data_IF_235269067190
#
_entry.id   IF_235269067190
#
_cell.length_a   1.000
_cell.length_b   1.000
_cell.length_c   1.000
_cell.angle_alpha   90.00
_cell.angle_beta   90.00
_cell.angle_gamma   90.00
#
_symmetry.space_group_name_H-M   'P 1'
#
loop_
_entity.id
_entity.type
_entity.pdbx_description
1 polymer ?
#
# COMPACT_ATOMS: atom_id res chain seq x y z
N UNK A 1 11.97 -9.17 -8.70
CA UNK A 1 10.70 -9.28 -7.53
C UNK A 1 11.24 -8.06 -6.55
N UNK A 2 10.64 -6.83 -6.36
CA UNK A 2 10.74 -6.09 -5.53
C UNK A 2 9.72 -5.67 -4.51
N UNK A 3 9.88 -4.70 -3.39
CA UNK A 3 8.84 -4.55 -2.32
C UNK A 3 8.57 -2.99 -2.19
N UNK A 4 7.28 -2.72 -2.55
CA UNK A 4 6.67 -1.49 -2.59
C UNK A 4 6.09 -0.83 -1.60
N UNK A 5 6.00 0.19 -1.40
CA UNK A 5 5.33 0.84 -0.20
C UNK A 5 4.03 2.18 -1.17
N UNK A 6 3.14 1.12 -1.02
CA UNK A 6 2.06 1.56 -1.76
C UNK A 6 0.84 1.96 -0.69
N UNK A 7 0.21 3.42 -1.15
CA UNK A 7 -1.00 4.24 -0.97
C UNK A 7 -2.27 3.43 -1.38
N UNK A 8 -3.46 3.10 -0.25
CA UNK A 8 -4.31 2.94 -0.85
C UNK A 8 -5.46 4.06 -0.72
N UNK A 9 -6.04 4.78 -1.39
CA UNK A 9 -7.26 5.67 -1.29
C UNK A 9 -8.60 4.90 -1.09
N UNK A 10 -9.31 5.90 0.09
CA UNK A 10 -11.05 4.97 0.16
C UNK A 10 -11.80 6.04 -0.57
N UNK A 11 -12.65 5.88 -1.52
CA UNK A 11 -13.32 6.31 -2.82
C UNK A 11 -14.78 5.63 -2.40
N UNK A 12 -15.31 6.13 -3.55
CA UNK A 12 -16.80 5.60 -3.30
C UNK A 12 -16.79 4.57 -4.07
N UNK A 13 -15.99 3.97 -4.76
CA UNK A 13 -15.35 2.59 -5.22
C UNK A 13 -14.97 1.57 -4.31
N UNK A 14 -14.54 2.31 -3.06
CA UNK A 14 -14.09 1.49 -1.87
C UNK A 14 -12.16 1.84 -2.15
N UNK A 15 -11.22 1.15 -1.57
CA UNK A 15 -9.67 1.13 -1.59
C UNK A 15 -9.65 1.11 -2.85
N UNK A 16 -8.53 2.19 -3.45
CA UNK A 16 -8.11 1.90 -4.53
C UNK A 16 -6.69 2.37 -4.48
N UNK A 17 -5.85 1.61 -5.08
CA UNK A 17 -4.16 2.09 -5.32
C UNK A 17 -4.23 3.58 -5.57
N UNK A 18 -3.37 4.04 -4.64
CA UNK A 18 -3.14 5.74 -4.88
C UNK A 18 -2.49 6.02 -6.29
N UNK A 19 -1.88 5.01 -6.64
CA UNK A 19 -1.07 5.19 -8.33
C UNK A 19 -1.99 5.87 -9.44
N UNK A 20 -2.94 5.30 -9.17
CA UNK A 20 -4.21 6.34 -9.77
C UNK A 20 -4.83 7.39 -9.93
N UNK A 21 -4.46 8.47 -8.75
CA UNK A 21 -4.49 10.06 -9.13
C UNK A 21 -3.10 10.03 -9.15
N UNK A 22 -3.07 11.58 -9.55
CA UNK A 22 -1.70 12.43 -9.91
C UNK A 22 -0.86 12.82 -8.62
N UNK A 23 0.11 12.43 -8.58
CA UNK A 23 1.04 13.60 -7.29
C UNK A 23 1.27 11.80 -6.41
N UNK A 24 0.70 10.70 -6.68
CA UNK A 24 0.45 9.92 -6.04
C UNK A 24 1.25 8.20 -6.71
N UNK A 25 2.25 7.41 -6.02
CA UNK A 25 2.74 6.43 -6.59
C UNK A 25 3.53 6.07 -6.29
N UNK A 26 3.82 4.66 -6.34
CA UNK A 26 4.44 3.47 -5.38
C UNK A 26 5.78 3.57 -5.13
N UNK A 27 6.50 3.45 -3.76
CA UNK A 27 7.72 3.75 -3.84
C UNK A 27 8.27 2.43 -3.41
N UNK A 28 9.86 2.19 -4.34
CA UNK A 28 10.76 0.71 -4.11
C UNK A 28 10.80 0.92 -2.95
N UNK A 29 11.36 -0.18 -2.17
CA UNK A 29 11.65 -0.33 -0.99
C UNK A 29 13.12 -1.52 -1.07
N UNK A 30 14.31 -1.31 -0.42
CA UNK A 30 15.48 -2.18 -0.46
C UNK A 30 15.05 -3.75 0.21
N UNK A 31 14.20 -3.81 1.23
CA UNK A 31 13.73 -5.04 1.21
C UNK A 31 12.12 -5.17 1.48
N UNK A 32 11.92 -6.50 2.46
CA UNK A 32 10.64 -6.63 2.78
C UNK A 32 10.41 -6.05 4.14
N UNK A 33 11.47 -5.77 5.11
CA UNK A 33 11.81 -5.50 6.21
C UNK A 33 11.67 -4.07 6.32
N UNK A 34 12.41 -3.50 5.38
CA UNK A 34 12.32 -1.63 5.03
C UNK A 34 10.98 -1.35 4.62
N UNK A 35 10.20 -2.14 3.64
CA UNK A 35 8.84 -2.06 3.45
C UNK A 35 7.57 -1.75 4.89
N UNK A 36 7.63 -3.29 5.72
CA UNK A 36 7.01 -2.90 6.99
C UNK A 36 7.52 -1.96 7.68
N UNK A 37 8.76 -1.56 8.28
CA UNK A 37 8.50 -0.50 8.76
C UNK A 37 8.35 1.13 8.33
N UNK A 38 8.26 1.41 7.33
CA UNK A 38 8.23 2.67 6.61
C UNK A 38 6.61 2.35 6.98
N UNK A 39 5.98 1.75 6.03
CA UNK A 39 4.30 1.05 6.45
C UNK A 39 3.76 1.65 7.90
N UNK A 40 4.69 1.14 8.68
CA UNK A 40 4.13 0.99 9.94
C UNK A 40 3.80 2.21 10.54
N UNK A 41 5.26 3.08 10.28
CA UNK A 41 5.45 4.37 10.65
C UNK A 41 4.94 5.74 9.87
N UNK A 42 4.38 5.09 8.83
CA UNK A 42 3.03 5.83 7.64
C UNK A 42 1.88 5.55 8.12
N UNK A 43 1.61 4.61 8.71
CA UNK A 43 0.37 4.08 9.04
C UNK A 43 -0.01 4.71 10.65
N UNK A 44 1.37 5.18 11.47
CA UNK A 44 1.11 5.83 12.59
C UNK A 44 0.80 6.54 12.36
N UNK A 45 1.48 7.68 11.38
CA UNK A 45 1.24 9.25 11.61
C UNK A 45 0.25 9.33 10.69
N UNK A 46 -0.31 8.56 10.16
CA UNK A 46 -1.51 9.04 9.62
C UNK A 46 -2.79 8.95 10.75
N UNK A 47 -2.35 8.45 11.84
CA UNK A 47 -3.84 8.48 12.77
C UNK A 47 -4.57 10.08 12.94
N UNK A 48 -3.25 10.75 12.80
CA UNK A 48 -3.79 11.94 13.72
C UNK A 48 -3.74 12.99 12.33
N UNK A 49 -4.05 12.46 11.22
CA UNK A 49 -4.22 13.17 9.62
C UNK A 49 -5.76 13.26 9.71
N UNK A 50 -6.71 14.57 9.11
CA UNK A 50 -8.18 14.37 9.16
C UNK A 50 -8.44 13.24 8.18
N UNK A 51 -7.80 12.66 7.15
CA UNK A 51 -7.95 11.66 6.38
C UNK A 51 -7.86 10.55 6.45
N UNK A 52 -7.35 9.97 8.06
CA UNK A 52 -6.82 9.20 8.72
C UNK A 52 -7.55 7.95 8.03
N UNK A 53 -8.68 7.70 8.01
CA UNK A 53 -9.99 6.59 7.63
C UNK A 53 -10.14 6.76 6.07
N UNK A 54 -9.25 7.46 4.95
CA UNK A 54 -9.67 7.36 3.69
C UNK A 54 -7.83 7.34 3.08
N UNK A 55 -7.03 7.06 4.13
CA UNK A 55 -5.48 6.36 3.26
C UNK A 55 -4.77 5.76 4.02
N UNK A 56 -4.61 4.37 3.66
CA UNK A 56 -3.56 3.51 3.89
C UNK A 56 -2.69 3.10 3.94
N UNK A 57 -1.35 2.69 4.18
CA UNK A 57 -0.04 2.09 3.42
C UNK A 57 -0.18 0.96 3.60
N UNK A 58 0.38 0.32 2.68
CA UNK A 58 0.61 -1.32 2.12
C UNK A 58 1.95 -1.50 1.70
N UNK A 59 2.84 -2.81 2.16
CA UNK A 59 3.49 -3.39 1.47
C UNK A 59 2.84 -3.95 0.03
N UNK A 60 3.29 -3.98 -0.72
CA UNK A 60 2.85 -5.13 -2.40
C UNK A 60 4.45 -6.02 -2.85
N UNK A 61 4.78 -7.12 -2.85
CA UNK A 61 5.51 -7.63 -3.76
C UNK A 61 4.97 -7.71 -5.59
N UNK A 62 5.74 -6.61 -6.18
CA UNK A 62 5.53 -6.83 -7.15
C UNK A 62 7.10 -7.21 -8.40
N UNK A 63 6.75 -7.69 -9.42
CA UNK A 63 7.59 -7.38 -10.76
C UNK A 63 7.91 -6.22 -11.32
N UNK A 64 9.07 -6.01 -11.69
CA UNK A 64 9.73 -4.67 -12.01
C UNK A 64 9.01 -3.70 -13.02
N UNK A 65 8.41 -4.78 -14.25
CA UNK A 65 7.55 -4.15 -15.04
C UNK A 65 5.78 -4.25 -15.14
N UNK A 66 4.93 -4.69 -14.07
CA UNK A 66 4.13 -5.12 -13.66
C UNK A 66 3.27 -4.00 -12.77
N UNK A 67 2.59 -3.22 -13.81
CA UNK A 67 1.78 -2.43 -12.50
C UNK A 67 0.70 -3.13 -11.74
N UNK A 68 0.03 -4.42 -12.17
CA UNK A 68 -0.74 -5.04 -11.62
C UNK A 68 0.52 -6.18 -10.08
N UNK A 69 0.01 -6.09 -9.00
CA UNK A 69 0.07 -6.50 -8.13
C UNK A 69 -0.13 -8.26 -8.85
N UNK A 70 1.16 -9.20 -8.72
CA UNK A 70 1.21 -10.20 -8.65
C UNK A 70 2.12 -10.78 -7.77
N UNK A 71 1.19 -10.96 -6.36
CA UNK A 71 2.32 -11.39 -5.40
C UNK A 71 1.60 -11.14 -4.02
N UNK A 72 2.31 -11.10 -2.43
CA UNK A 72 1.73 -11.13 -1.46
C UNK A 72 1.78 -9.40 -0.88
N UNK A 73 0.10 -9.09 -0.09
CA UNK A 73 0.23 -7.59 0.40
C UNK A 73 0.10 -8.03 1.67
N UNK A 74 0.83 -6.88 2.44
CA UNK A 74 0.97 -6.63 3.66
C UNK A 74 0.71 -5.56 3.77
N UNK A 75 -0.55 -5.29 4.24
CA UNK A 75 -1.14 -4.15 5.92
C UNK A 75 -2.43 -4.64 6.07
N UNK A 76 -2.14 -3.13 7.29
CA UNK A 76 -4.36 -3.21 7.59
C UNK A 76 -5.06 -2.62 6.19
N UNK A 77 -4.87 -2.44 4.76
CA UNK A 77 -5.46 -2.13 4.06
C UNK A 77 -6.64 -3.00 3.66
N UNK A 78 -7.56 -2.73 3.76
CA UNK A 78 -8.77 -4.08 3.25
C UNK A 78 -8.01 -4.78 1.65
N UNK A 79 -7.76 -4.22 0.61
CA UNK A 79 -6.90 -5.02 -0.50
C UNK A 79 -5.81 -5.57 0.07
N UNK A 80 -5.23 -5.69 1.19
CA UNK A 80 -4.24 -6.99 1.05
C UNK A 80 -5.32 -8.12 2.27
N UNK A 81 -6.19 -7.70 2.66
CA UNK A 81 -6.48 -8.63 3.60
C UNK A 81 -7.54 -9.53 2.58
N UNK A 82 -8.14 -9.13 1.75
CA UNK A 82 -8.78 -9.42 0.52
C UNK A 82 -7.62 -11.05 0.17
N UNK A 83 -6.67 -11.09 -0.25
CA UNK A 83 -5.44 -11.53 -0.78
C UNK A 83 -4.86 -12.93 0.41
N UNK A 84 -5.75 -13.06 1.53
CA UNK A 84 -4.83 -13.94 2.37
C UNK A 84 -5.94 -15.01 2.39
N UNK A 85 -7.14 -15.05 1.52
CA UNK A 85 -8.43 -15.86 1.73
C UNK A 85 -8.40 -16.62 0.59
N UNK A 86 -7.33 -17.04 -0.36
CA UNK A 86 -7.36 -17.69 -1.37
C UNK A 86 -5.78 -18.79 -1.44
#
# INVERSE_FOLDING_TARGET
>A
MKWWLIVYIFTANGWVPGENFDGWGPIEQSSFQTCIKKRDFSNQLNLEAELSDKICFACQKRWEHETKAKGKCEGPCAPCEAEATL
#
